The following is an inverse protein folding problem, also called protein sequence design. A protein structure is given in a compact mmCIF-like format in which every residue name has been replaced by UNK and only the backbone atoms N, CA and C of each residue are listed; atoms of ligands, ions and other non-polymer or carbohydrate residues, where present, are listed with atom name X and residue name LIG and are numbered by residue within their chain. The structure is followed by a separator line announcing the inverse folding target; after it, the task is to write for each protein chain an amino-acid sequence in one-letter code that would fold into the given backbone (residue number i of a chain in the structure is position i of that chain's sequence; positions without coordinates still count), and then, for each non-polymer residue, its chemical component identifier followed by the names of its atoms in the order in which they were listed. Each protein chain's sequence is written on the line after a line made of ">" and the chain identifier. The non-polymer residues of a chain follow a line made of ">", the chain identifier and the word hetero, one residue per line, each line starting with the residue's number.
data_IF_976683242049
#
_entry.id   IF_976683242049
#
_cell.length_a   1.000
_cell.length_b   1.000
_cell.length_c   1.000
_cell.angle_alpha   90.00
_cell.angle_beta   90.00
_cell.angle_gamma   90.00
#
_symmetry.space_group_name_H-M   'P 1'
#
loop_
_entity.id
_entity.type
_entity.pdbx_description
1 polymer ?
#
# COMPACT_ATOMS: atom_id res chain seq x y z
N UNK A 1 -34.72 -86.19 -36.06
CA UNK A 1 -34.22 -87.03 -35.03
C UNK A 1 -32.93 -87.53 -35.61
N UNK A 2 -31.51 -87.27 -35.65
CA UNK A 2 -30.09 -87.80 -35.71
C UNK A 2 -29.40 -87.01 -36.55
N UNK A 3 -28.51 -86.33 -35.73
CA UNK A 3 -26.96 -86.22 -35.81
C UNK A 3 -26.76 -85.47 -36.83
N UNK A 4 -25.70 -84.30 -37.42
CA UNK A 4 -23.83 -84.08 -36.69
C UNK A 4 -23.79 -83.18 -37.53
N UNK A 5 -22.44 -82.49 -37.03
CA UNK A 5 -21.42 -81.50 -36.83
C UNK A 5 -21.55 -80.20 -38.14
N UNK A 6 -20.65 -79.35 -38.21
CA UNK A 6 -19.71 -78.77 -37.77
C UNK A 6 -19.51 -77.43 -37.62
N UNK A 7 -18.65 -77.19 -36.85
CA UNK A 7 -17.43 -75.93 -36.75
C UNK A 7 -17.93 -74.99 -37.42
N UNK A 8 -17.44 -73.36 -36.97
CA UNK A 8 -16.37 -72.21 -36.81
C UNK A 8 -16.44 -71.35 -36.54
N UNK A 9 -15.92 -71.08 -35.24
CA UNK A 9 -14.78 -70.26 -35.24
C UNK A 9 -15.96 -68.54 -35.06
N UNK A 10 -15.68 -67.57 -33.75
CA UNK A 10 -15.41 -66.60 -33.37
C UNK A 10 -14.79 -66.21 -32.48
N UNK A 11 -13.49 -65.92 -32.15
CA UNK A 11 -12.52 -65.41 -31.02
C UNK A 11 -12.51 -63.84 -30.72
N UNK A 12 -12.66 -63.53 -29.64
CA UNK A 12 -11.50 -62.75 -29.00
C UNK A 12 -12.14 -61.22 -28.67
N UNK A 13 -11.65 -60.52 -27.48
CA UNK A 13 -11.24 -59.66 -26.77
C UNK A 13 -12.25 -58.63 -26.15
N UNK A 14 -12.39 -58.82 -24.75
CA UNK A 14 -13.29 -57.45 -24.43
C UNK A 14 -11.50 -57.14 -23.67
N UNK A 15 -11.16 -55.85 -24.29
CA UNK A 15 -10.15 -54.97 -24.17
C UNK A 15 -10.53 -54.28 -22.34
N UNK A 16 -9.32 -54.30 -21.50
CA UNK A 16 -9.68 -54.01 -20.10
C UNK A 16 -8.67 -52.14 -20.79
N UNK A 17 -9.33 -51.12 -20.64
CA UNK A 17 -8.44 -49.97 -20.68
C UNK A 17 -8.97 -49.08 -19.41
N UNK A 18 -8.50 -49.31 -18.03
CA UNK A 18 -8.66 -48.51 -17.25
C UNK A 18 -7.85 -47.27 -17.67
N UNK A 19 -8.55 -46.01 -18.01
CA UNK A 19 -7.74 -44.98 -17.87
C UNK A 19 -7.52 -44.64 -16.09
N UNK A 20 -5.86 -44.66 -15.44
CA UNK A 20 -5.75 -44.52 -14.13
C UNK A 20 -5.32 -42.92 -14.72
N UNK A 21 -5.84 -41.83 -13.65
CA UNK A 21 -5.82 -40.43 -13.27
C UNK A 21 -4.56 -40.98 -12.40
N UNK A 22 -3.62 -40.45 -12.41
CA UNK A 22 -2.22 -40.52 -10.90
C UNK A 22 -3.06 -39.82 -9.94
N UNK A 23 -3.46 -40.28 -9.00
CA UNK A 23 -4.14 -39.87 -7.91
C UNK A 23 -3.02 -39.14 -6.78
N UNK A 24 -1.98 -39.20 -7.29
CA UNK A 24 -0.95 -38.15 -6.21
C UNK A 24 -0.56 -36.85 -6.63
N UNK A 25 -1.33 -36.11 -7.74
CA UNK A 25 -1.43 -34.77 -8.04
C UNK A 25 -2.31 -34.39 -7.44
N UNK A 26 -3.51 -34.72 -6.60
CA UNK A 26 -4.54 -33.68 -5.85
C UNK A 26 -4.10 -33.97 -4.14
N UNK A 27 -2.85 -34.44 -3.66
CA UNK A 27 -2.53 -35.03 -2.70
C UNK A 27 -1.69 -33.64 -2.23
N UNK A 28 -1.02 -32.35 -3.17
CA UNK A 28 -0.17 -31.68 -2.54
C UNK A 28 -1.46 -30.29 -2.43
N UNK A 29 -2.47 -30.30 -2.86
CA UNK A 29 -3.36 -28.83 -3.40
C UNK A 29 -3.84 -29.20 -1.36
N UNK A 30 -3.40 -27.66 -1.40
CA UNK A 30 -4.26 -27.43 0.19
C UNK A 30 -2.85 -26.39 0.90
N UNK A 31 -3.01 -26.20 2.18
CA UNK A 31 -2.22 -25.43 3.35
C UNK A 31 -1.40 -26.36 3.85
N UNK A 32 -0.23 -25.86 4.01
CA UNK A 32 0.84 -27.36 4.74
C UNK A 32 1.37 -25.97 5.43
N UNK A 33 1.95 -26.76 7.57
CA UNK A 33 2.08 -25.80 8.26
C UNK A 33 3.41 -26.60 9.37
N UNK A 34 4.72 -26.14 9.01
CA UNK A 34 5.39 -26.48 9.78
C UNK A 34 6.22 -25.71 10.60
N UNK A 35 7.92 -25.89 11.23
CA UNK A 35 8.59 -25.13 12.34
C UNK A 35 9.84 -25.25 11.52
N UNK A 36 10.80 -24.37 11.08
CA UNK A 36 12.21 -24.92 10.94
C UNK A 36 13.36 -24.04 11.53
N UNK A 37 14.23 -24.05 11.22
CA UNK A 37 15.54 -23.38 12.11
C UNK A 37 16.19 -22.35 10.97
N UNK A 38 16.08 -21.65 11.15
CA UNK A 38 17.01 -20.48 9.98
C UNK A 38 18.05 -20.12 10.38
N UNK A 39 19.09 -20.03 9.66
CA UNK A 39 20.46 -19.63 10.03
C UNK A 39 21.14 -18.08 10.67
N UNK A 40 19.78 -17.47 10.24
CA UNK A 40 19.89 -15.85 11.08
C UNK A 40 19.28 -15.75 12.32
N UNK A 41 18.59 -16.50 12.88
CA UNK A 41 17.75 -16.25 14.22
C UNK A 41 17.89 -17.73 15.15
N UNK A 42 18.21 -17.24 16.63
CA UNK A 42 18.21 -18.36 17.34
C UNK A 42 16.66 -18.69 17.60
N UNK A 43 15.61 -19.03 16.93
CA UNK A 43 14.71 -19.50 17.56
C UNK A 43 13.92 -20.21 16.30
N UNK A 44 13.00 -21.15 16.65
CA UNK A 44 12.04 -22.25 15.70
C UNK A 44 11.04 -20.86 14.97
N UNK A 45 11.35 -20.92 13.55
CA UNK A 45 10.35 -20.11 12.68
C UNK A 45 9.27 -20.98 12.37
N UNK A 46 8.03 -20.80 12.14
CA UNK A 46 6.93 -21.20 11.67
C UNK A 46 6.71 -20.74 10.31
N UNK A 47 6.26 -21.76 9.30
CA UNK A 47 6.21 -21.76 7.81
C UNK A 47 4.89 -22.43 7.27
N UNK A 48 4.07 -21.71 6.58
CA UNK A 48 2.94 -21.78 6.04
C UNK A 48 2.99 -22.10 4.49
N UNK A 49 2.67 -22.93 3.81
CA UNK A 49 2.65 -23.13 2.41
C UNK A 49 1.19 -23.00 1.94
N UNK A 50 1.13 -22.76 0.71
CA UNK A 50 -0.52 -22.78 0.10
C UNK A 50 -0.42 -22.85 -1.06
N UNK A 51 -0.69 -24.26 -1.64
CA UNK A 51 -0.32 -24.77 -2.47
C UNK A 51 -2.04 -25.13 -3.59
N UNK A 52 -1.98 -24.23 -4.90
CA UNK A 52 -3.71 -24.51 -5.73
C UNK A 52 -2.81 -24.89 -7.00
N UNK A 53 -3.84 -26.23 -7.30
CA UNK A 53 -3.90 -26.00 -8.80
C UNK A 53 -4.38 -24.98 -10.05
N UNK A 54 -3.36 -24.54 -11.12
CA UNK A 54 -3.85 -23.68 -11.56
C UNK A 54 -3.01 -23.68 -12.86
N UNK A 55 -3.91 -23.35 -13.86
CA UNK A 55 -3.49 -23.37 -15.78
C UNK A 55 -2.50 -24.93 -15.56
N UNK A 56 -2.88 -26.06 -15.74
CA UNK A 56 -1.92 -27.31 -15.17
C UNK A 56 -0.59 -27.24 -14.89
N UNK A 57 -0.32 -26.26 -13.73
CA UNK A 57 0.48 -26.42 -12.93
C UNK A 57 0.34 -26.14 -11.84
N UNK A 58 1.20 -26.53 -10.58
CA UNK A 58 1.51 -26.33 -8.62
C UNK A 58 1.55 -24.93 -9.00
N UNK A 59 0.81 -23.96 -8.38
CA UNK A 59 1.01 -22.51 -8.01
C UNK A 59 1.02 -22.88 -6.32
N UNK A 60 2.07 -22.16 -5.80
CA UNK A 60 1.81 -21.51 -4.49
C UNK A 60 2.57 -20.40 -3.64
N UNK A 61 2.08 -20.03 -2.75
CA UNK A 61 2.53 -19.50 -1.54
C UNK A 61 3.04 -19.60 -0.32
N UNK A 62 3.94 -18.88 0.48
CA UNK A 62 4.12 -19.25 1.81
C UNK A 62 4.09 -17.95 2.48
N UNK A 63 3.65 -18.18 3.87
CA UNK A 63 3.50 -17.12 4.71
C UNK A 63 4.75 -17.33 5.79
N UNK A 64 5.13 -16.59 6.58
CA UNK A 64 5.66 -17.01 7.99
C UNK A 64 4.95 -15.88 8.50
N UNK A 65 4.15 -16.85 9.61
CA UNK A 65 3.57 -16.11 10.78
C UNK A 65 3.99 -15.55 11.37
N UNK A 66 5.44 -16.28 11.98
CA UNK A 66 6.20 -15.54 13.06
C UNK A 66 7.21 -14.33 12.58
N UNK A 67 7.30 -14.20 10.93
CA UNK A 67 7.94 -13.28 10.97
C UNK A 67 7.04 -12.12 10.05
N UNK A 68 5.18 -12.61 10.52
CA UNK A 68 4.65 -11.52 9.69
C UNK A 68 4.82 -11.55 8.07
N UNK A 69 5.14 -12.01 7.46
CA UNK A 69 5.77 -12.35 5.92
C UNK A 69 4.12 -12.97 5.34
N UNK A 70 3.50 -12.59 4.20
CA UNK A 70 2.59 -13.57 3.84
C UNK A 70 2.96 -13.27 2.35
N UNK A 71 2.31 -14.40 1.60
CA UNK A 71 2.03 -14.34 0.33
C UNK A 71 3.30 -14.19 -0.49
N UNK A 72 4.26 -14.50 -0.07
CA UNK A 72 5.80 -15.21 -0.70
C UNK A 72 5.51 -15.91 -1.78
N UNK A 73 5.30 -15.60 -3.17
CA UNK A 73 5.78 -16.26 -4.27
C UNK A 73 5.99 -17.55 -4.12
N UNK A 74 5.89 -18.70 -4.29
CA UNK A 74 6.54 -19.92 -4.78
C UNK A 74 7.02 -19.87 -6.25
N UNK A 75 8.41 -19.43 -6.85
CA UNK A 75 9.25 -19.29 -8.04
C UNK A 75 8.59 -20.48 -9.27
N UNK A 76 8.36 -21.71 -8.35
CA UNK A 76 7.83 -22.89 -8.77
C UNK A 76 7.77 -24.49 -7.57
N UNK A 77 6.59 -24.93 -7.94
CA UNK A 77 6.34 -26.17 -7.24
C UNK A 77 5.84 -27.65 -8.52
N UNK A 78 6.36 -28.64 -7.98
CA UNK A 78 6.20 -29.81 -8.69
C UNK A 78 6.87 -31.05 -7.95
N UNK A 79 6.06 -32.31 -8.20
CA UNK A 79 6.26 -33.53 -7.84
C UNK A 79 6.95 -34.36 -9.03
N UNK A 80 8.23 -35.19 -8.43
CA UNK A 80 8.24 -36.56 -8.93
C UNK A 80 8.08 -37.61 -7.93
N UNK A 81 7.11 -38.68 -8.67
CA UNK A 81 6.72 -39.67 -7.68
C UNK A 81 6.17 -39.17 -6.01
N UNK A 82 6.56 -39.56 -5.07
CA UNK A 82 6.06 -39.09 -3.61
C UNK A 82 6.82 -37.91 -2.94
N UNK A 83 7.96 -37.18 -3.93
CA UNK A 83 8.91 -36.28 -3.83
C UNK A 83 8.16 -34.75 -4.37
N UNK A 84 7.90 -33.99 -3.09
CA UNK A 84 7.88 -32.25 -3.84
C UNK A 84 8.73 -31.36 -3.35
N UNK A 85 9.23 -30.60 -4.34
CA UNK A 85 10.24 -29.69 -4.43
C UNK A 85 9.43 -28.48 -4.63
N UNK A 86 9.61 -27.15 -4.19
CA UNK A 86 9.44 -26.10 -3.77
C UNK A 86 10.88 -25.18 -4.21
N UNK A 87 10.56 -24.12 -4.99
CA UNK A 87 11.73 -23.13 -5.38
C UNK A 87 10.95 -21.57 -5.61
N UNK A 88 11.29 -21.01 -4.28
CA UNK A 88 11.43 -19.72 -4.03
C UNK A 88 12.68 -18.29 -3.93
N UNK A 89 13.72 -18.88 -4.89
CA UNK A 89 14.83 -18.04 -4.80
C UNK A 89 14.79 -16.87 -5.64
N UNK A 90 14.33 -16.35 -6.31
CA UNK A 90 13.77 -15.27 -7.07
C UNK A 90 13.40 -14.35 -5.64
N UNK A 91 12.08 -14.92 -5.59
CA UNK A 91 10.89 -14.19 -4.77
C UNK A 91 11.64 -13.47 -3.76
N UNK A 92 13.03 -14.65 -2.95
CA UNK A 92 13.55 -14.40 -1.80
C UNK A 92 14.79 -13.47 -1.95
N UNK A 93 15.08 -13.07 -3.30
CA UNK A 93 16.46 -12.80 -3.53
C UNK A 93 17.59 -13.39 -3.53
N UNK A 94 17.87 -14.95 -3.67
CA UNK A 94 18.66 -15.94 -3.30
C UNK A 94 18.93 -15.75 -4.36
N UNK A 95 20.53 -16.56 -4.67
CA UNK A 95 21.46 -16.88 -5.85
C UNK A 95 20.74 -17.87 -6.27
N UNK A 96 20.82 -18.11 -7.52
CA UNK A 96 20.73 -18.79 -8.52
C UNK A 96 21.43 -20.17 -7.95
N UNK A 97 22.60 -20.61 -7.66
CA UNK A 97 23.33 -22.16 -6.72
C UNK A 97 22.81 -22.49 -5.34
N UNK A 98 21.76 -21.29 -4.94
CA UNK A 98 21.46 -21.59 -3.93
C UNK A 98 20.33 -22.79 -3.55
N UNK A 99 20.47 -23.65 -2.49
CA UNK A 99 19.45 -24.78 -2.65
C UNK A 99 18.12 -24.41 -2.90
N UNK A 100 17.24 -25.19 -3.27
CA UNK A 100 15.60 -25.23 -3.20
C UNK A 100 15.40 -24.70 -1.65
N UNK A 101 14.14 -24.25 -1.50
CA UNK A 101 13.84 -23.35 -0.51
C UNK A 101 13.37 -24.80 -0.11
N UNK A 102 12.37 -25.81 -0.40
CA UNK A 102 11.64 -27.37 0.34
C UNK A 102 12.16 -27.81 -0.62
N UNK A 103 12.44 -28.98 -0.23
CA UNK A 103 12.54 -30.50 -0.79
C UNK A 103 12.22 -31.44 0.49
N UNK A 104 10.93 -32.20 -0.27
CA UNK A 104 10.49 -33.37 0.99
C UNK A 104 9.78 -34.78 0.34
N UNK A 105 9.06 -35.60 0.96
CA UNK A 105 8.60 -36.74 0.51
C UNK A 105 7.36 -36.53 1.34
N UNK A 106 6.13 -36.74 0.39
CA UNK A 106 4.90 -37.03 1.12
C UNK A 106 5.15 -38.61 1.96
N UNK A 107 4.40 -38.50 3.12
CA UNK A 107 4.41 -39.91 3.53
C UNK A 107 3.09 -41.07 3.70
N UNK A 108 3.23 -41.86 3.58
CA UNK A 108 2.07 -43.00 3.86
C UNK A 108 0.90 -41.95 4.72
N UNK A 109 -0.59 -42.03 3.61
CA UNK A 109 -1.70 -41.10 4.28
C UNK A 109 -1.70 -39.71 4.19
N UNK A 110 -1.10 -38.82 3.56
CA UNK A 110 -1.23 -37.82 2.76
C UNK A 110 -1.16 -36.76 3.56
N UNK A 111 -0.89 -36.72 4.77
CA UNK A 111 -0.96 -35.21 5.40
C UNK A 111 -0.11 -35.56 6.32
N UNK A 112 1.32 -35.65 6.00
CA UNK A 112 2.73 -34.99 6.29
C UNK A 112 3.44 -35.23 5.20
N UNK A 113 4.08 -34.26 4.93
CA UNK A 113 5.74 -34.14 4.20
C UNK A 113 6.63 -33.73 4.88
N UNK A 114 7.72 -34.70 5.23
CA UNK A 114 8.69 -34.64 5.64
C UNK A 114 9.67 -34.41 4.55
N UNK A 115 10.71 -33.45 4.71
CA UNK A 115 11.48 -32.80 4.06
C UNK A 115 13.27 -31.51 4.93
N UNK A 116 13.63 -31.24 4.08
CA UNK A 116 14.64 -30.23 4.23
C UNK A 116 14.48 -28.97 3.54
N UNK A 117 14.79 -27.98 4.71
CA UNK A 117 14.23 -26.50 4.04
C UNK A 117 15.63 -26.17 3.96
N UNK A 118 16.34 -25.33 3.13
CA UNK A 118 17.39 -24.91 2.40
C UNK A 118 18.35 -25.47 2.56
N UNK A 119 18.26 -26.98 2.23
CA UNK A 119 19.23 -28.09 1.64
C UNK A 119 19.61 -28.69 2.99
N UNK A 120 19.60 -28.13 4.91
CA UNK A 120 20.20 -29.11 5.63
C UNK A 120 19.21 -28.83 6.15
N UNK A 121 18.26 -27.82 6.99
CA UNK A 121 17.56 -27.95 8.03
C UNK A 121 15.86 -28.42 7.86
N UNK A 122 15.96 -29.61 8.73
CA UNK A 122 14.89 -30.32 8.57
C UNK A 122 13.25 -29.80 8.82
N UNK A 123 12.45 -29.89 7.99
CA UNK A 123 11.17 -28.94 8.02
C UNK A 123 10.00 -30.70 7.53
N UNK A 124 9.06 -30.53 8.83
CA UNK A 124 7.87 -31.32 8.71
C UNK A 124 6.90 -30.77 8.52
N UNK A 125 5.74 -30.57 7.47
CA UNK A 125 5.05 -29.71 6.96
C UNK A 125 3.97 -30.84 7.32
N UNK A 126 3.02 -30.08 8.54
CA UNK A 126 1.45 -30.91 8.18
C UNK A 126 0.13 -30.69 7.52
N UNK A 127 -0.72 -31.34 6.76
CA UNK A 127 -2.23 -30.69 6.61
C UNK A 127 -2.28 -29.53 7.53
N UNK A 128 -3.08 -28.30 7.38
CA UNK A 128 -3.54 -27.28 8.20
C UNK A 128 -4.88 -26.63 7.22
N UNK A 129 -5.98 -26.31 8.33
CA UNK A 129 -6.73 -25.81 7.62
C UNK A 129 -6.27 -23.97 8.45
N UNK A 130 -5.12 -23.56 8.92
CA UNK A 130 -4.84 -22.43 9.55
C UNK A 130 -4.50 -21.42 8.17
N UNK A 131 -5.11 -20.78 8.38
CA UNK A 131 -4.91 -19.35 7.42
C UNK A 131 -4.17 -18.16 8.48
N UNK A 132 -3.34 -18.24 7.44
CA UNK A 132 -2.05 -16.89 8.32
C UNK A 132 -3.31 -15.31 8.00
N UNK A 133 -3.91 -15.05 8.98
CA UNK A 133 -4.41 -13.18 8.29
C UNK A 133 -3.51 -12.65 8.67
N UNK A 134 -2.75 -11.61 7.80
CA UNK A 134 -1.45 -10.28 8.71
C UNK A 134 -3.31 -9.78 9.11
N UNK A 135 -2.70 -9.79 10.73
CA UNK A 135 -3.26 -8.53 11.56
C UNK A 135 -2.75 -7.31 11.56
N UNK A 136 -2.79 -6.72 10.38
CA UNK A 136 -3.31 -5.50 10.48
C UNK A 136 -4.23 -5.03 12.16
N UNK A 137 -3.09 -4.18 12.78
CA UNK A 137 -3.97 -4.02 14.11
C UNK A 137 -5.77 -3.32 13.81
N UNK A 138 -6.48 -3.77 14.27
CA UNK A 138 -7.86 -2.95 13.84
C UNK A 138 -8.02 -2.23 15.15
N UNK A 139 -7.42 -1.99 15.85
CA UNK A 139 -7.28 -1.28 17.23
C UNK A 139 -5.75 -0.57 17.60
N UNK A 140 -5.52 0.42 16.98
CA UNK A 140 -4.72 1.45 17.70
C UNK A 140 -4.15 1.46 19.38
N UNK A 141 -4.38 0.89 20.18
CA UNK A 141 -4.69 0.84 21.39
C UNK A 141 -3.03 0.22 21.63
N UNK A 142 -2.41 0.84 22.48
CA UNK A 142 -0.65 0.92 23.17
C UNK A 142 -0.74 0.93 24.61
N UNK A 143 -0.40 -0.38 25.22
CA UNK A 143 -0.40 0.01 26.76
C UNK A 143 0.49 1.41 27.47
N UNK A 144 0.04 1.92 28.43
CA UNK A 144 0.54 2.76 29.25
C UNK A 144 -0.10 4.50 28.06
N UNK A 145 -1.07 4.14 27.40
CA UNK A 145 -1.42 5.41 26.50
C UNK A 145 -3.36 5.31 26.61
N UNK A 146 -3.72 6.67 26.43
CA UNK A 146 -5.02 6.35 27.26
C UNK A 146 -5.55 7.11 25.79
N UNK A 147 -6.07 6.16 24.90
CA UNK A 147 -7.20 7.33 23.87
C UNK A 147 -8.13 8.08 23.89
N UNK A 148 -7.85 9.80 24.15
CA UNK A 148 -8.91 10.60 24.28
C UNK A 148 -10.22 10.44 22.89
N UNK A 149 -9.61 10.34 21.81
CA UNK A 149 -10.59 10.16 20.57
C UNK A 149 -9.67 9.57 19.70
N UNK A 150 -10.64 8.94 19.19
CA UNK A 150 -10.54 7.93 17.92
C UNK A 150 -11.23 8.07 16.88
N UNK A 151 -10.77 8.40 15.42
CA UNK A 151 -12.28 8.37 14.03
C UNK A 151 -12.29 7.39 13.65
N UNK A 152 -12.91 6.86 13.34
CA UNK A 152 -13.32 5.62 12.62
C UNK A 152 -12.91 5.63 11.19
N UNK A 153 -11.91 4.83 10.85
CA UNK A 153 -11.48 4.84 9.58
C UNK A 153 -11.29 3.22 8.80
N UNK A 154 -11.29 3.02 7.20
CA UNK A 154 -11.00 2.13 6.82
C UNK A 154 -10.28 1.84 7.29
N UNK A 155 -9.65 -0.21 7.12
CA UNK A 155 -8.90 -0.67 7.15
C UNK A 155 -7.21 -0.21 6.41
N UNK A 156 -6.16 -0.40 7.54
CA UNK A 156 -4.44 0.17 7.24
C UNK A 156 -4.63 -0.56 5.74
N UNK A 157 -3.65 -0.09 4.40
CA UNK A 157 -3.25 -0.46 2.85
C UNK A 157 -1.82 -0.60 3.58
N UNK A 158 -0.99 -1.06 2.38
CA UNK A 158 0.53 -1.32 2.32
C UNK A 158 0.82 -0.65 1.17
N UNK A 159 1.71 -0.14 1.30
CA UNK A 159 2.04 0.81 -0.31
C UNK A 159 3.57 -0.08 -0.99
N UNK A 160 3.66 -1.12 0.27
CA UNK A 160 4.46 -2.10 -0.36
C UNK A 160 6.59 -1.60 -0.88
N UNK A 161 6.45 -1.78 -2.19
CA UNK A 161 7.94 -1.07 -2.38
C UNK A 161 7.73 -0.11 -3.92
N UNK A 162 6.97 0.61 -3.48
CA UNK A 162 6.42 2.43 -3.95
C UNK A 162 6.71 4.06 -3.33
N UNK A 163 7.33 4.48 -3.97
CA UNK A 163 7.15 6.01 -3.14
C UNK A 163 5.97 6.46 -3.31
N UNK A 164 4.40 6.34 -3.19
CA UNK A 164 3.56 6.06 -3.12
C UNK A 164 2.69 6.54 -1.93
N UNK A 165 3.09 6.89 -0.54
CA UNK A 165 2.75 7.06 0.62
C UNK A 165 1.81 8.23 0.53
N UNK A 166 1.77 9.34 -0.39
CA UNK A 166 1.01 10.60 -0.59
C UNK A 166 -0.38 10.08 -1.31
N UNK A 167 -0.55 9.01 -1.80
CA UNK A 167 -1.56 8.86 -2.27
C UNK A 167 -2.90 7.78 -1.56
N UNK A 168 -1.98 6.75 -1.02
CA UNK A 168 -2.57 5.74 0.24
C UNK A 168 -2.82 6.80 1.37
N UNK A 169 -1.91 7.64 2.08
CA UNK A 169 -2.91 8.61 2.90
C UNK A 169 -3.58 9.59 2.75
N UNK A 170 -3.80 10.04 1.12
CA UNK A 170 -4.65 11.16 0.90
C UNK A 170 -6.39 9.67 0.78
N UNK A 171 -5.75 8.80 0.16
CA UNK A 171 -6.55 8.01 -0.18
C UNK A 171 -7.68 7.42 1.07
N UNK A 172 -6.82 7.10 2.25
CA UNK A 172 -7.49 6.81 3.63
C UNK A 172 -7.80 8.03 4.11
N UNK A 173 -7.36 9.33 3.70
CA UNK A 173 -8.98 10.40 4.42
C UNK A 173 -9.55 10.86 4.28
N UNK A 174 -9.73 10.51 2.13
CA UNK A 174 -11.00 10.52 1.37
C UNK A 174 -11.84 9.51 2.42
N UNK A 175 -11.33 8.27 2.37
CA UNK A 175 -12.46 7.56 2.77
C UNK A 175 -12.81 7.63 4.21
N UNK A 176 -12.20 8.05 4.80
CA UNK A 176 -12.74 8.81 6.46
C UNK A 176 -13.25 9.76 6.31
N UNK A 177 -13.32 11.19 5.46
CA UNK A 177 -14.24 12.05 5.42
C UNK A 177 -15.99 11.55 4.76
N UNK A 178 -15.93 10.20 3.58
CA UNK A 178 -17.21 9.77 3.30
C UNK A 178 -17.83 9.30 4.56
N UNK A 179 -17.23 8.55 5.36
CA UNK A 179 -17.99 8.23 6.22
C UNK A 179 -18.20 9.02 7.25
N UNK A 180 -17.33 9.97 7.85
CA UNK A 180 -17.81 11.31 8.20
C UNK A 180 -19.18 11.73 7.87
N UNK A 181 -19.88 12.17 6.64
CA UNK A 181 -20.41 12.22 5.84
C UNK A 181 -21.86 11.33 5.65
N UNK A 182 -21.46 10.34 6.60
CA UNK A 182 -22.55 9.19 6.78
C UNK A 182 -22.65 8.11 5.16
N UNK A 183 -21.24 8.42 4.93
CA UNK A 183 -21.25 6.98 3.50
C UNK A 183 -21.08 5.59 3.96
N UNK A 184 -21.18 5.04 3.79
CA UNK A 184 -20.65 3.29 3.63
C UNK A 184 -19.50 3.48 3.75
N UNK A 185 -18.34 2.71 4.30
CA UNK A 185 -16.71 2.34 4.14
C UNK A 185 -17.30 1.81 2.97
N UNK A 186 -15.68 2.36 2.43
CA UNK A 186 -15.16 1.70 1.31
C UNK A 186 -14.06 1.70 1.46
N UNK A 187 -13.30 0.74 0.52
CA UNK A 187 -11.89 0.67 0.57
C UNK A 187 -11.60 1.23 -1.40
N UNK A 188 -11.05 2.44 -1.17
CA UNK A 188 -10.44 2.88 -2.87
C UNK A 188 -8.55 2.41 -2.94
N UNK A 189 -9.38 2.19 -4.46
CA UNK A 189 -7.86 1.89 -5.05
C UNK A 189 -6.98 3.71 -4.69
N UNK A 190 -5.45 3.23 -4.13
CA UNK A 190 -4.58 4.34 -4.17
C UNK A 190 -3.83 4.22 -5.62
N UNK A 191 -3.64 3.23 -6.00
CA UNK A 191 -3.17 3.26 -7.66
C UNK A 191 -4.15 3.92 -8.95
N UNK A 192 -5.07 4.12 -8.39
CA UNK A 192 -6.14 4.85 -9.24
C UNK A 192 -5.99 6.15 -9.41
N UNK A 193 -5.04 6.87 -8.70
CA UNK A 193 -4.75 8.48 -8.32
C UNK A 193 -3.23 8.75 -8.72
N UNK A 194 -2.51 7.52 -8.72
CA UNK A 194 -1.32 7.45 -8.97
C UNK A 194 -0.86 7.74 -10.88
N UNK A 195 -1.77 7.09 -11.46
CA UNK A 195 -2.13 7.06 -13.00
C UNK A 195 -2.04 8.62 -13.67
N UNK A 196 -2.65 9.19 -12.89
CA UNK A 196 -3.14 10.63 -13.83
C UNK A 196 -2.36 11.51 -13.02
N UNK A 197 -1.77 11.15 -12.21
CA UNK A 197 -0.89 12.19 -11.47
C UNK A 197 0.86 12.00 -12.47
N UNK A 198 1.29 11.17 -12.49
CA UNK A 198 2.06 10.71 -13.19
C UNK A 198 2.46 11.18 -14.63
N UNK A 199 1.13 11.05 -15.25
CA UNK A 199 1.26 11.31 -16.40
C UNK A 199 0.77 13.56 -16.57
N UNK A 200 0.50 13.86 -15.12
CA UNK A 200 0.31 15.31 -15.53
C UNK A 200 1.68 16.04 -14.81
N UNK A 201 2.59 14.87 -14.00
CA UNK A 201 3.70 15.76 -14.01
C UNK A 201 5.19 15.32 -14.90
N UNK A 202 4.69 14.04 -15.74
CA UNK A 202 5.64 13.73 -16.96
C UNK A 202 5.03 14.68 -17.80
N UNK A 203 4.12 15.46 -18.25
CA UNK A 203 3.55 16.58 -19.01
C UNK A 203 4.37 18.13 -18.32
N UNK A 204 4.04 18.21 -17.08
CA UNK A 204 4.80 19.61 -16.05
C UNK A 204 6.57 19.12 -16.41
N UNK A 205 6.87 18.04 -16.43
CA UNK A 205 8.70 18.04 -16.55
C UNK A 205 9.04 18.73 -17.98
N UNK A 206 7.88 18.18 -19.07
CA UNK A 206 8.58 17.99 -20.16
C UNK A 206 8.33 19.24 -20.84
N UNK A 207 7.03 20.36 -19.99
CA UNK A 207 6.87 21.84 -20.44
C UNK A 207 7.81 22.65 -19.91
N UNK A 208 8.59 22.08 -18.62
CA UNK A 208 9.66 23.28 -17.97
C UNK A 208 11.08 22.44 -18.40
N UNK A 209 11.16 22.30 -19.05
CA UNK A 209 12.29 22.06 -20.34
C UNK A 209 13.40 20.78 -19.05
N UNK A 210 12.34 20.28 -18.34
CA UNK A 210 13.38 18.86 -17.53
C UNK A 210 13.52 19.78 -15.71
N UNK A 211 13.00 21.09 -15.37
CA UNK A 211 13.52 21.67 -14.93
C UNK A 211 12.57 21.68 -13.20
N UNK A 212 11.86 20.44 -13.33
CA UNK A 212 10.87 20.31 -12.33
C UNK A 212 11.06 19.04 -11.84
N UNK A 213 10.21 18.45 -10.95
CA UNK A 213 10.75 17.30 -10.22
C UNK A 213 10.26 15.92 -10.92
N UNK A 214 10.83 15.06 -10.98
CA UNK A 214 10.31 14.23 -11.46
C UNK A 214 10.50 12.68 -10.86
N UNK A 215 9.75 12.18 -9.71
CA UNK A 215 10.17 11.25 -8.43
C UNK A 215 8.34 10.69 -8.09
N UNK A 216 8.74 9.58 -7.68
CA UNK A 216 7.56 9.28 -7.48
C UNK A 216 6.78 9.76 -6.01
N UNK A 217 7.59 10.68 -5.16
CA UNK A 217 6.51 11.11 -4.21
C UNK A 217 5.81 11.97 -4.94
N UNK A 218 4.90 12.54 -4.47
CA UNK A 218 3.81 13.86 -4.85
C UNK A 218 3.04 14.18 -3.45
N UNK A 219 1.86 14.74 -3.44
CA UNK A 219 1.64 15.62 -2.00
C UNK A 219 -0.36 15.11 -2.51
N UNK A 220 -0.72 15.45 -1.00
CA UNK A 220 -2.55 15.51 -1.30
C UNK A 220 -2.92 15.68 -1.89
N UNK A 221 -3.03 16.68 -2.94
CA UNK A 221 -3.00 17.68 -4.32
C UNK A 221 -3.53 17.14 -5.00
N UNK A 222 -2.87 16.28 -5.60
CA UNK A 222 -2.86 15.67 -6.74
C UNK A 222 -4.06 14.38 -6.83
N UNK A 223 -3.26 14.25 -5.31
CA UNK A 223 -4.88 13.08 -5.27
C UNK A 223 -6.52 13.39 -5.00
N UNK A 224 -6.44 14.82 -4.70
CA UNK A 224 -7.74 15.71 -4.43
C UNK A 224 -7.86 16.07 -6.29
N UNK A 225 -7.40 16.69 -6.60
CA UNK A 225 -7.43 17.03 -8.13
C UNK A 225 -7.73 15.43 -8.85
N UNK A 226 -7.05 14.35 -8.91
CA UNK A 226 -7.28 13.17 -9.65
C UNK A 226 -8.60 13.02 -9.46
N UNK A 227 -8.92 13.09 -7.97
CA UNK A 227 -10.53 12.90 -7.52
C UNK A 227 -11.37 14.04 -8.25
N UNK A 228 -11.62 14.61 -8.24
CA UNK A 228 -12.03 15.82 -9.06
C UNK A 228 -12.31 15.66 -10.08
N UNK A 229 -11.71 15.01 -11.00
CA UNK A 229 -11.15 14.99 -12.72
C UNK A 229 -11.99 13.69 -12.83
N UNK A 230 -11.26 12.35 -12.27
CA UNK A 230 -11.75 11.27 -12.79
C UNK A 230 -12.05 10.56 -11.91
N UNK A 231 -12.85 11.03 -10.41
CA UNK A 231 -13.46 10.15 -9.96
C UNK A 231 -13.18 9.02 -8.96
N UNK A 232 -13.05 8.00 -8.62
CA UNK A 232 -12.60 7.30 -7.35
C UNK A 232 -13.27 5.55 -8.08
N UNK A 233 -12.51 4.68 -7.35
CA UNK A 233 -12.34 3.15 -7.93
C UNK A 233 -12.43 2.44 -6.60
N UNK A 234 -13.24 1.44 -6.57
CA UNK A 234 -12.61 0.02 -4.91
C UNK A 234 -11.54 -0.48 -5.33
N UNK A 235 -10.70 -0.54 -4.50
CA UNK A 235 -9.77 -1.41 -4.36
C UNK A 235 -9.40 -2.73 -5.05
N UNK A 236 -10.87 -3.67 -4.93
CA UNK A 236 -11.35 -4.94 -4.99
C UNK A 236 -11.74 -4.90 -6.86
N UNK A 237 -12.03 -3.35 -7.53
CA UNK A 237 -12.16 -3.82 -8.89
C UNK A 237 -10.73 -3.01 -9.50
N UNK A 238 -9.99 -2.32 -9.16
CA UNK A 238 -8.70 -2.23 -9.76
C UNK A 238 -7.48 -1.72 -8.43
N UNK A 239 -6.91 -3.47 -8.03
CA UNK A 239 -6.10 -3.18 -7.13
C UNK A 239 -4.29 -2.16 -7.96
N UNK A 240 -4.34 -1.97 -9.30
CA UNK A 240 -3.32 -1.50 -9.67
C UNK A 240 -2.22 -2.50 -9.97
N UNK A 241 -2.35 -3.97 -10.02
CA UNK A 241 -1.81 -4.95 -10.17
C UNK A 241 -2.28 -5.92 -11.21
N UNK A 242 -1.25 -6.44 -12.23
CA UNK A 242 -1.62 -7.65 -12.97
C UNK A 242 -2.04 -9.07 -12.40
N UNK A 243 -1.14 -9.25 -11.50
CA UNK A 243 -1.67 -10.33 -10.90
C UNK A 243 -1.56 -9.66 -9.59
N UNK A 244 -2.73 -10.55 -8.78
CA UNK A 244 -3.25 -10.26 -6.98
C UNK A 244 -2.14 -10.64 -6.50
N UNK A 245 -1.46 -11.94 -6.57
CA UNK A 245 0.14 -12.26 -6.18
C UNK A 245 1.00 -11.22 -6.21
N UNK A 246 1.06 -10.45 -6.77
CA UNK A 246 2.30 -9.84 -6.75
C UNK A 246 2.42 -8.85 -5.62
N UNK A 247 3.14 -8.19 -5.47
CA UNK A 247 3.55 -6.96 -4.31
C UNK A 247 3.78 -5.81 -5.80
N UNK A 248 3.32 -4.20 -5.10
CA UNK A 248 3.62 -3.66 -5.93
C UNK A 248 5.10 -3.38 -5.89
N UNK A 249 6.13 -2.92 -6.67
CA UNK A 249 7.42 -3.05 -6.72
C UNK A 249 7.22 -2.34 -8.12
N UNK A 250 7.78 -0.77 -8.10
CA UNK A 250 7.50 0.22 -8.86
C UNK A 250 9.18 0.92 -10.22
N UNK A 251 10.35 0.28 -8.91
CA UNK A 251 11.32 0.56 -9.47
C UNK A 251 11.49 1.20 -10.93
N UNK A 252 11.19 -0.39 -11.47
CA UNK A 252 11.28 -0.07 -12.99
C UNK A 252 10.59 0.30 -13.81
N UNK A 253 9.03 0.32 -13.51
CA UNK A 253 8.21 1.86 -14.09
C UNK A 253 8.84 2.94 -14.26
N UNK A 254 9.19 3.55 -13.01
CA UNK A 254 9.62 4.89 -12.28
C UNK A 254 11.04 4.72 -13.08
N UNK A 255 11.94 3.85 -13.28
CA UNK A 255 13.33 4.39 -14.32
C UNK A 255 12.66 4.20 -15.33
N UNK A 256 11.84 3.66 -15.99
CA UNK A 256 11.07 4.05 -17.72
C UNK A 256 10.86 5.06 -17.67
N UNK A 257 10.13 5.45 -16.87
CA UNK A 257 9.32 7.18 -17.13
C UNK A 257 9.97 7.98 -16.84
N UNK A 258 11.02 8.03 -16.09
CA UNK A 258 12.50 8.95 -15.95
C UNK A 258 12.92 9.13 -16.95
N UNK A 259 13.47 8.07 -17.77
CA UNK A 259 14.31 8.05 -18.96
C UNK A 259 13.35 8.45 -20.45
N UNK A 260 11.74 7.92 -20.14
CA UNK A 260 11.06 8.27 -21.31
C UNK A 260 11.04 10.27 -20.98
N UNK A 261 10.23 10.68 -19.97
CA UNK A 261 10.29 12.34 -19.97
C UNK A 261 11.49 12.54 -20.34
N UNK A 262 12.89 12.38 -19.91
CA UNK A 262 13.96 12.91 -20.48
C UNK A 262 14.50 12.96 -22.00
N UNK A 263 13.90 11.78 -22.36
CA UNK A 263 14.24 11.77 -23.57
C UNK A 263 13.55 12.81 -24.63
N UNK A 264 11.72 12.95 -23.84
CA UNK A 264 11.08 13.94 -24.32
C UNK A 264 11.17 15.94 -24.39
N UNK A 265 12.39 15.88 -23.29
CA UNK A 265 12.94 16.76 -22.78
C UNK A 265 13.80 17.65 -24.22
N UNK A 266 14.76 16.99 -24.79
CA UNK A 266 15.25 16.73 -25.75
C UNK A 266 14.93 16.61 -27.37
N UNK A 267 13.32 16.23 -27.30
CA UNK A 267 12.63 16.02 -28.76
C UNK A 267 12.15 17.08 -29.37
N UNK A 268 12.21 17.74 -29.95
CA UNK A 268 11.75 18.72 -30.62
C UNK A 268 10.98 18.51 -32.19
N UNK A 269 10.30 19.18 -32.94
CA UNK A 269 9.51 19.44 -34.05
C UNK A 269 7.76 18.59 -33.93
N UNK A 270 7.71 17.83 -34.53
CA UNK A 270 6.43 17.35 -34.27
C UNK A 270 5.61 16.51 -32.70
N UNK A 271 6.85 16.76 -31.93
CA UNK A 271 6.02 16.79 -30.15
C UNK A 271 5.05 17.08 -29.94
N UNK A 272 3.87 16.27 -29.99
CA UNK A 272 2.68 16.99 -29.36
C UNK A 272 2.18 16.48 -27.67
N UNK A 273 1.67 16.77 -27.06
CA UNK A 273 0.98 16.91 -26.46
C UNK A 273 0.53 15.33 -25.90
N UNK A 274 -0.48 14.92 -26.91
CA UNK A 274 -1.05 13.53 -27.04
C UNK A 274 -0.19 12.33 -27.03
N UNK A 275 1.07 12.58 -27.98
CA UNK A 275 2.30 12.06 -27.95
C UNK A 275 2.77 11.25 -26.69
N UNK A 276 3.29 12.46 -26.17
CA UNK A 276 4.01 11.94 -25.05
C UNK A 276 3.15 11.77 -24.06
N UNK A 277 1.55 12.10 -23.61
CA UNK A 277 1.11 11.45 -22.43
C UNK A 277 1.14 9.85 -22.57
N UNK A 278 0.67 9.55 -24.27
CA UNK A 278 0.03 8.07 -24.55
C UNK A 278 1.14 7.18 -24.41
N UNK A 279 2.52 7.43 -24.55
CA UNK A 279 3.85 6.99 -24.65
C UNK A 279 3.72 6.72 -22.49
N UNK A 280 3.86 7.68 -22.19
CA UNK A 280 4.11 7.60 -20.63
C UNK A 280 2.42 7.11 -19.95
N UNK A 281 1.84 7.19 -20.31
CA UNK A 281 0.33 6.38 -20.06
C UNK A 281 0.86 4.32 -20.69
N UNK A 282 1.43 4.55 -21.46
CA UNK A 282 1.78 2.82 -22.11
C UNK A 282 2.67 2.44 -21.23
N UNK A 283 3.73 3.28 -20.58
CA UNK A 283 4.80 2.77 -19.63
C UNK A 283 3.37 1.97 -18.53
N UNK A 284 2.79 3.42 -17.71
CA UNK A 284 1.85 2.53 -16.60
C UNK A 284 1.44 1.86 -16.59
N UNK A 285 0.68 1.54 -18.23
CA UNK A 285 -0.30 0.23 -18.44
C UNK A 285 0.62 -0.97 -18.04
N UNK A 286 1.78 -1.25 -18.65
CA UNK A 286 2.71 -2.39 -18.05
C UNK A 286 2.73 -2.97 -16.77
N UNK A 287 2.61 -1.68 -16.04
CA UNK A 287 2.79 -2.27 -14.68
C UNK A 287 1.53 -2.00 -13.39
N UNK A 288 1.08 -1.18 -13.75
CA UNK A 288 -0.55 -0.57 -13.29
C UNK A 288 -1.66 -1.54 -13.87
N UNK A 289 -1.75 -2.17 -14.67
CA UNK A 289 -2.81 -2.29 -15.55
C UNK A 289 -3.61 -1.14 -16.41
N UNK A 290 -4.48 -1.84 -16.34
CA UNK A 290 -5.78 -0.79 -16.75
C UNK A 290 -7.12 -0.25 -15.97
N UNK A 291 -7.09 0.68 -16.39
CA UNK A 291 -8.62 1.22 -14.96
C UNK A 291 -9.47 1.04 -16.09
N UNK A 292 -10.23 -0.09 -15.63
CA UNK A 292 -12.05 0.19 -16.37
C UNK A 292 -12.49 1.63 -16.29
N UNK A 293 -13.46 1.81 -17.36
CA UNK A 293 -14.56 2.93 -17.85
C UNK A 293 -15.22 2.26 -17.24
N UNK A 294 -15.89 1.35 -16.96
CA UNK A 294 -17.30 0.77 -16.16
C UNK A 294 -16.97 -0.49 -15.73
N UNK A 295 -17.73 -0.57 -13.94
CA UNK A 295 -17.42 -1.59 -13.45
C UNK A 295 -18.65 -1.88 -12.73
N UNK A 296 -18.98 -3.15 -12.00
CA UNK A 296 -20.08 -3.29 -10.68
C UNK A 296 -19.54 -2.98 -10.07
N UNK A 297 -20.48 -2.98 -8.78
CA UNK A 297 -20.47 -1.97 -7.44
C UNK A 297 -21.12 -2.69 -7.05
N UNK A 298 -21.66 -3.49 -6.04
CA UNK A 298 -23.08 -3.83 -5.13
C UNK A 298 -24.32 -3.94 -6.29
N UNK A 299 -23.67 -4.72 -7.08
CA UNK A 299 -25.02 -5.09 -8.23
C UNK A 299 -25.21 -4.21 -8.74
N UNK A 300 -25.12 -2.97 -9.06
CA UNK A 300 -24.93 -1.58 -9.94
C UNK A 300 -23.92 -1.34 -10.51
N UNK A 301 -23.84 -0.85 -11.84
CA UNK A 301 -22.95 -0.34 -12.56
C UNK A 301 -22.05 0.88 -12.62
N UNK A 302 -21.33 1.23 -12.51
CA UNK A 302 -20.87 2.61 -12.32
C UNK A 302 -19.57 2.94 -13.45
N UNK A 303 -19.35 4.50 -13.62
CA UNK A 303 -17.94 4.64 -14.18
C UNK A 303 -17.21 4.90 -12.66
N UNK A 304 -15.97 5.51 -12.36
CA UNK A 304 -15.11 6.05 -11.49
C UNK A 304 -16.03 7.60 -10.77
N UNK A 305 -16.31 7.97 -11.68
CA UNK A 305 -17.18 9.46 -11.85
C UNK A 305 -18.24 9.39 -10.86
N UNK A 306 -19.35 8.21 -11.56
CA UNK A 306 -21.10 8.34 -10.71
C UNK A 306 -20.57 7.58 -9.64
N UNK A 307 -19.33 6.35 -9.51
CA UNK A 307 -18.98 5.82 -8.31
C UNK A 307 -18.75 6.70 -7.10
N UNK A 308 -17.48 7.66 -7.33
CA UNK A 308 -17.12 9.13 -6.44
C UNK A 308 -18.46 9.86 -5.94
N UNK A 309 -19.18 10.42 -7.02
CA UNK A 309 -20.16 11.26 -6.42
C UNK A 309 -21.17 10.17 -5.36
N UNK A 310 -21.51 8.71 -5.62
CA UNK A 310 -22.88 8.44 -5.09
C UNK A 310 -22.20 7.61 -3.82
N UNK A 311 -21.03 7.13 -3.58
CA UNK A 311 -20.65 6.38 -2.79
C UNK A 311 -19.31 6.65 -1.81
N UNK A 312 -18.62 7.88 -2.12
CA UNK A 312 -17.70 9.07 -1.60
C UNK A 312 -18.21 10.12 -1.21
N UNK A 313 -18.86 10.94 -2.32
CA UNK A 313 -19.56 12.19 -2.10
C UNK A 313 -18.82 13.36 -1.51
N UNK A 314 -17.07 13.18 -0.84
CA UNK A 314 -16.97 14.25 -0.41
C UNK A 314 -16.68 15.51 -1.84
N UNK A 315 -16.60 17.29 -1.91
CA UNK A 315 -16.06 18.06 -2.56
C UNK A 315 -14.94 18.23 -2.19
N UNK A 316 -13.45 18.26 -3.19
CA UNK A 316 -12.58 18.72 -2.68
C UNK A 316 -12.20 19.90 -2.64
N UNK A 317 -13.24 21.11 -2.59
CA UNK A 317 -13.32 22.19 -2.44
C UNK A 317 -13.34 22.84 -1.33
N UNK A 318 -13.48 21.59 -0.17
CA UNK A 318 -14.01 21.83 1.40
C UNK A 318 -13.09 21.77 1.91
N UNK A 319 -11.64 21.41 1.37
CA UNK A 319 -10.27 21.17 2.02
C UNK A 319 -9.57 21.91 1.64
N UNK A 320 -8.14 22.10 2.57
CA UNK A 320 -7.05 23.13 2.18
C UNK A 320 -5.88 22.62 3.07
N UNK A 321 -5.03 22.99 2.52
CA UNK A 321 -3.39 22.04 2.66
C UNK A 321 -3.06 24.14 3.86
N UNK A 322 -2.82 23.76 5.02
CA UNK A 322 -2.38 24.64 5.69
C UNK A 322 -1.16 24.40 5.88
N UNK A 323 0.08 25.24 6.50
CA UNK A 323 1.69 24.85 7.03
C UNK A 323 1.30 26.08 7.96
N UNK A 324 2.83 26.29 8.52
CA UNK A 324 3.59 27.30 9.45
C UNK A 324 4.94 27.71 9.34
N UNK A 325 5.36 28.36 8.91
CA UNK A 325 6.78 29.07 8.42
C UNK A 325 6.57 30.82 8.34
N UNK A 326 7.86 31.26 8.36
CA UNK A 326 8.05 32.49 8.79
C UNK A 326 8.48 33.46 7.47
N UNK A 327 8.61 32.93 6.38
CA UNK A 327 9.38 33.43 5.34
C UNK A 327 8.49 33.98 4.67
N UNK A 328 7.10 33.71 4.85
CA UNK A 328 5.48 34.59 3.94
C UNK A 328 4.94 34.87 5.17
N UNK A 329 3.83 35.59 4.83
CA UNK A 329 3.19 36.13 5.69
C UNK A 329 2.54 35.20 6.25
N UNK A 330 1.88 35.18 7.61
CA UNK A 330 0.87 34.83 8.20
C UNK A 330 -0.41 34.90 7.62
N UNK A 331 -1.48 33.65 7.82
CA UNK A 331 -2.81 34.16 7.39
C UNK A 331 -3.02 34.23 5.60
N UNK A 332 -2.12 34.22 4.83
CA UNK A 332 -2.21 34.20 3.73
C UNK A 332 -1.81 33.11 2.92
N UNK A 333 -1.76 33.04 1.63
CA UNK A 333 -2.06 31.16 0.40
C UNK A 333 -0.11 31.97 0.01
N UNK A 334 0.72 30.52 0.14
CA UNK A 334 1.95 31.09 -0.56
C UNK A 334 2.21 29.79 -1.45
N UNK A 335 2.82 29.42 -2.23
CA UNK A 335 3.66 28.47 -2.76
C UNK A 335 4.79 27.24 -2.13
N UNK A 336 4.65 26.57 -1.00
CA UNK A 336 5.47 26.04 -0.24
C UNK A 336 6.63 25.32 -1.40
N UNK A 337 7.85 25.60 -1.11
CA UNK A 337 8.92 25.73 -2.05
C UNK A 337 9.84 24.21 -2.03
N UNK A 338 8.87 23.75 -2.13
CA UNK A 338 9.26 21.83 -1.99
C UNK A 338 9.54 20.82 -3.31
N UNK A 339 9.96 20.26 -3.48
CA UNK A 339 10.22 19.56 -5.09
C UNK A 339 8.60 18.76 -5.29
N UNK A 340 8.51 18.48 -4.19
CA UNK A 340 6.65 17.66 -4.81
C UNK A 340 5.81 18.44 -4.62
N UNK A 341 5.80 19.51 -4.88
CA UNK A 341 4.82 20.88 -5.16
C UNK A 341 5.13 21.08 -6.58
N UNK A 342 5.25 20.33 -7.73
CA UNK A 342 5.79 20.59 -8.54
C UNK A 342 4.75 21.15 -9.61
N UNK A 343 3.04 21.59 -8.84
CA UNK A 343 2.70 22.20 -9.93
C UNK A 343 2.02 23.60 -9.06
N UNK A 344 2.53 24.28 -7.96
CA UNK A 344 2.75 25.09 -7.32
C UNK A 344 1.29 25.36 -6.49
N UNK A 345 0.62 24.67 -5.97
CA UNK A 345 -0.23 24.48 -5.19
C UNK A 345 0.16 25.28 -3.83
N UNK A 346 -1.05 26.24 -3.54
CA UNK A 346 -0.85 26.96 -2.48
C UNK A 346 -1.15 26.52 -1.21
N UNK A 347 -0.31 26.46 0.45
CA UNK A 347 -0.60 26.43 1.46
C UNK A 347 -1.02 27.41 2.31
N UNK A 348 -2.14 27.92 2.75
CA UNK A 348 -2.90 28.76 4.10
C UNK A 348 -1.23 28.57 5.11
N UNK A 349 -0.64 29.67 5.25
CA UNK A 349 0.10 29.68 6.58
C UNK A 349 -0.31 30.13 7.79
N UNK A 350 -0.31 29.29 8.79
CA UNK A 350 -0.43 30.13 9.81
C UNK A 350 0.63 29.84 11.16
N UNK A 351 0.99 30.57 12.03
CA UNK A 351 1.69 30.85 13.39
C UNK A 351 1.20 29.40 13.95
N UNK A 352 2.54 28.91 14.10
CA UNK A 352 2.58 27.24 15.00
C UNK A 352 1.36 27.32 15.81
N UNK A 353 0.57 27.89 16.88
CA UNK A 353 0.01 27.71 17.80
C UNK A 353 -1.62 27.67 17.09
N UNK A 354 -1.62 28.62 16.10
CA UNK A 354 -3.18 28.26 15.16
C UNK A 354 -3.13 27.13 14.27
N UNK A 355 -2.02 26.66 13.60
CA UNK A 355 -1.40 25.65 12.91
C UNK A 355 -2.08 24.50 13.78
N UNK A 356 -1.21 24.23 14.98
CA UNK A 356 -1.65 22.97 15.86
C UNK A 356 -2.87 23.04 16.64
N UNK A 357 -3.48 23.88 16.81
CA UNK A 357 -5.03 24.60 17.37
C UNK A 357 -6.00 23.83 16.18
N UNK A 358 -5.81 24.12 15.08
CA UNK A 358 -6.24 23.86 13.70
C UNK A 358 -6.36 22.41 13.63
N UNK A 359 -5.33 21.18 13.98
CA UNK A 359 -5.33 19.81 14.13
C UNK A 359 -6.02 19.43 15.19
N UNK A 360 -6.07 20.14 16.39
CA UNK A 360 -6.07 19.65 17.88
C UNK A 360 -7.84 19.57 17.48
N UNK A 361 -8.54 20.68 17.13
CA UNK A 361 -9.78 20.99 17.38
C UNK A 361 -10.70 20.12 15.77
N UNK A 362 -9.94 19.95 14.67
CA UNK A 362 -10.42 18.80 14.12
C UNK A 362 -10.36 17.28 14.31
N UNK A 363 -9.13 17.04 14.93
CA UNK A 363 -9.93 15.83 15.81
C UNK A 363 -10.79 15.54 16.70
N UNK A 364 -10.61 16.59 17.47
CA UNK A 364 -11.94 16.08 18.46
C UNK A 364 -13.49 16.15 18.12
N UNK A 365 -13.27 17.48 16.64
CA UNK A 365 -14.78 17.42 16.26
C UNK A 365 -14.52 16.18 15.36
N UNK A 366 -14.23 15.38 15.70
CA UNK A 366 -14.53 14.10 14.45
C UNK A 366 -14.12 14.28 12.42
N UNK A 367 -12.82 15.13 12.91
CA UNK A 367 -12.23 15.38 11.28
C UNK A 367 -11.01 14.67 11.55
N UNK A 368 -11.11 13.79 10.59
CA UNK A 368 -9.28 13.43 10.55
C UNK A 368 -8.42 14.68 9.71
N UNK A 369 -7.08 14.18 9.49
CA UNK A 369 -6.01 14.93 8.73
C UNK A 369 -5.23 14.24 8.37
N UNK A 370 -4.66 14.84 6.93
CA UNK A 370 -3.53 14.31 6.17
C UNK A 370 -2.60 15.30 6.32
N UNK A 371 -1.48 13.96 6.67
CA UNK A 371 0.27 14.60 7.40
C UNK A 371 0.77 14.61 6.20
N UNK A 372 2.19 15.44 6.73
CA UNK A 372 2.98 15.59 5.70
C UNK A 372 4.10 16.22 6.37
N UNK A 373 5.44 15.11 5.99
CA UNK A 373 6.34 15.51 7.05
C UNK A 373 7.90 14.74 7.11
N UNK A 374 8.46 15.10 7.75
CA UNK A 374 9.90 14.39 7.94
C UNK A 374 9.94 13.03 9.29
N UNK A 375 10.68 12.37 8.24
CA UNK A 375 10.65 10.56 9.24
C UNK A 375 11.96 10.26 9.50
N UNK A 376 12.82 10.98 8.77
CA UNK A 376 14.52 10.58 9.19
C UNK A 376 14.70 10.38 10.38
N UNK A 377 14.25 10.94 11.17
CA UNK A 377 14.69 11.19 12.94
C UNK A 377 13.49 10.89 13.79
N UNK A 378 14.10 9.85 14.51
CA UNK A 378 12.91 9.90 15.59
C UNK A 378 11.75 8.73 15.51
N UNK A 379 11.55 8.65 14.35
CA UNK A 379 10.39 7.38 13.71
C UNK A 379 10.83 6.45 13.77
N UNK A 380 10.52 5.27 15.08
CA UNK A 380 10.69 4.14 15.26
C UNK A 380 9.85 3.37 16.07
N UNK A 381 9.81 1.58 15.77
CA UNK A 381 8.67 1.29 16.49
C UNK A 381 7.16 1.16 16.70
N UNK A 382 6.45 2.29 15.92
CA UNK A 382 5.59 2.53 15.68
C UNK A 382 5.38 3.83 16.92
N UNK A 383 6.64 4.71 17.04
CA UNK A 383 6.40 6.07 17.79
C UNK A 383 7.32 7.06 16.76
N UNK A 384 6.56 8.31 16.36
CA UNK A 384 7.43 9.37 16.55
C UNK A 384 7.83 10.78 17.14
N UNK A 385 9.34 10.68 17.86
CA UNK A 385 9.38 10.97 19.21
C UNK A 385 10.71 11.35 19.14
N UNK A 386 11.03 13.15 19.14
CA UNK A 386 12.33 13.02 19.02
C UNK A 386 12.64 13.24 20.19
N UNK A 387 14.52 12.30 19.83
CA UNK A 387 15.31 12.27 20.82
C UNK A 387 15.77 12.86 22.16
N UNK A 388 15.48 14.47 21.82
CA UNK A 388 16.13 15.36 22.57
C UNK A 388 14.98 16.62 22.39
N UNK A 389 14.00 16.17 23.05
CA UNK A 389 12.51 17.18 23.09
C UNK A 389 13.06 18.71 23.75
N UNK A 390 13.11 19.22 23.06
CA UNK A 390 12.40 21.08 23.34
C UNK A 390 11.75 21.68 23.30
N UNK A 391 11.71 22.59 23.85
CA UNK A 391 10.02 23.71 23.68
C UNK A 391 10.65 24.50 21.72
N UNK A 392 9.65 23.74 21.39
CA UNK A 392 9.27 24.08 19.61
C UNK A 392 8.65 25.36 19.56
N UNK A 393 9.73 26.55 19.22
CA UNK A 393 8.95 27.62 18.68
C UNK A 393 9.03 27.59 17.22
N UNK A 394 8.48 28.65 16.87
CA UNK A 394 8.52 29.37 15.50
C UNK A 394 9.72 29.35 14.89
N UNK A 395 10.54 29.80 15.27
CA UNK A 395 12.19 30.19 14.51
C UNK A 395 12.72 28.95 14.95
N UNK A 396 12.72 28.03 15.78
CA UNK A 396 13.39 26.51 16.01
C UNK A 396 12.42 25.53 14.49
N UNK A 397 11.42 26.07 14.32
CA UNK A 397 10.39 25.19 13.18
C UNK A 397 11.19 25.73 12.21
N UNK A 398 10.94 26.81 11.91
CA UNK A 398 11.57 27.87 10.50
C UNK A 398 12.93 27.15 10.91
N UNK A 399 13.97 27.40 11.19
CA UNK A 399 15.47 27.12 11.08
C UNK A 399 15.36 25.47 10.75
N UNK A 400 14.60 24.78 11.18
CA UNK A 400 14.43 23.54 10.93
C UNK A 400 14.70 23.47 9.54
N UNK A 401 13.55 24.14 8.67
CA UNK A 401 13.14 23.89 7.49
C UNK A 401 14.35 24.61 6.51
N UNK A 402 14.49 26.08 6.64
CA UNK A 402 15.95 26.46 6.33
C UNK A 402 17.27 25.89 5.99
N UNK A 403 17.87 24.83 7.04
CA UNK A 403 18.64 24.00 7.28
C UNK A 403 18.59 22.87 7.09
N UNK A 404 17.22 22.38 6.30
CA UNK A 404 17.17 21.23 6.17
C UNK A 404 17.07 19.79 7.06
N UNK A 405 16.90 20.08 7.74
CA UNK A 405 16.92 19.12 9.08
C UNK A 405 15.18 18.26 9.34
N UNK A 406 14.67 19.73 8.89
CA UNK A 406 13.32 19.02 8.39
C UNK A 406 12.80 18.99 7.03
N UNK A 407 12.64 18.30 6.02
CA UNK A 407 12.05 17.90 4.91
C UNK A 407 11.02 17.62 4.94
N UNK A 408 10.36 17.24 3.70
CA UNK A 408 9.46 16.79 2.51
C UNK A 408 9.56 15.27 2.37
N UNK A 409 9.51 14.25 3.29
CA UNK A 409 9.35 12.84 3.27
C UNK A 409 8.72 11.76 3.29
N UNK A 410 7.64 11.95 3.77
CA UNK A 410 6.61 11.12 4.13
C UNK A 410 4.76 11.64 4.73
N UNK A 411 3.93 10.64 3.88
CA UNK A 411 2.73 11.51 4.08
C UNK A 411 1.97 10.27 4.90
N UNK A 412 1.31 10.62 5.86
CA UNK A 412 0.19 9.73 6.58
C UNK A 412 -0.74 10.07 6.98
N UNK A 413 -1.69 9.28 8.06
CA UNK A 413 -3.37 10.30 7.97
C UNK A 413 -3.50 10.01 9.81
N UNK A 414 -3.55 11.07 10.05
CA UNK A 414 -4.19 11.26 11.65
C UNK A 414 -5.12 11.37 11.94
N UNK A 415 -5.71 9.76 12.58
CA UNK A 415 -7.04 9.53 12.65
C UNK A 415 -7.56 9.77 14.10
N UNK A 416 -6.72 10.65 14.87
CA UNK A 416 -7.13 10.50 17.03
C UNK A 416 -5.92 10.88 17.64
N UNK A 417 -5.98 11.32 18.98
CA UNK A 417 -5.28 11.73 19.81
C UNK A 417 -5.13 10.79 20.86
N UNK A 418 -4.00 10.93 21.69
CA UNK A 418 -3.92 9.81 22.92
C UNK A 418 -3.23 10.99 23.83
N UNK A 419 -3.09 10.63 25.36
CA UNK A 419 -2.27 11.15 25.83
C UNK A 419 -1.43 9.67 26.87
N UNK A 420 0.02 9.83 27.11
CA UNK A 420 0.33 8.85 28.05
C UNK A 420 0.56 8.99 29.14
N UNK A 421 0.61 8.19 30.18
CA UNK A 421 0.48 8.43 31.89
C UNK A 421 0.87 9.36 32.19
N UNK A 422 1.50 10.44 31.61
CA UNK A 422 2.01 11.45 32.41
C UNK A 422 1.03 13.18 31.86
N UNK A 423 -0.02 12.74 30.69
CA UNK A 423 -0.92 13.59 30.40
C UNK A 423 0.07 14.23 29.42
N UNK A 424 0.66 13.70 28.55
CA UNK A 424 1.35 14.18 27.34
C UNK A 424 0.91 13.29 25.74
N UNK A 425 0.50 14.52 25.11
CA UNK A 425 -0.30 14.51 24.16
C UNK A 425 0.35 14.15 23.45
N UNK A 426 -0.30 12.39 22.15
CA UNK A 426 0.08 12.06 21.00
C UNK A 426 -0.62 12.02 20.23
N UNK A 427 -0.60 12.58 18.72
CA UNK A 427 -1.46 12.24 17.83
C UNK A 427 -1.40 10.46 17.04
N UNK A 428 -2.47 9.58 17.20
CA UNK A 428 -2.70 8.52 16.09
C UNK A 428 -2.70 8.46 14.63
N UNK A 429 -1.99 8.36 13.95
CA UNK A 429 -1.76 7.87 12.51
C UNK A 429 -1.77 6.84 12.66
N UNK A 430 -2.36 6.73 11.06
CA UNK A 430 -2.53 5.38 10.08
C UNK A 430 -0.93 5.98 8.72
N UNK A 431 -0.26 4.75 8.99
CA UNK A 431 0.74 4.54 7.72
C UNK A 431 0.42 3.60 7.00
N UNK A 432 1.16 3.56 5.72
CA UNK A 432 0.66 2.84 4.43
C UNK A 432 1.59 1.73 4.66
N UNK A 433 2.61 1.28 5.38
CA UNK A 433 4.32 0.01 5.74
C UNK A 433 3.63 -0.79 6.30
N UNK A 434 4.36 -2.17 6.10
CA UNK A 434 3.97 -3.64 6.60
C UNK A 434 4.32 -3.12 8.49
N UNK A 435 3.28 -3.41 9.38
CA UNK A 435 3.31 -3.72 10.55
C UNK A 435 4.35 -3.86 11.89
N UNK A 436 6.08 -3.02 11.02
CA UNK A 436 7.50 -2.56 11.90
C UNK A 436 6.03 -1.44 12.58
N UNK A 437 5.52 -0.40 12.39
CA UNK A 437 4.84 0.19 13.03
C UNK A 437 3.45 -0.04 13.96
N UNK A 438 3.15 -0.85 15.19
CA UNK A 438 2.54 -1.09 15.95
C UNK A 438 1.35 -1.59 15.09
N UNK A 439 1.57 -2.49 13.88
CA UNK A 439 0.43 -2.94 13.57
C UNK A 439 -0.32 -1.93 12.15
N UNK A 440 0.78 -1.07 11.61
CA UNK A 440 0.27 -0.05 10.96
C UNK A 440 0.04 1.29 11.50
N UNK A 441 -0.13 1.31 12.73
CA UNK A 441 -0.87 2.53 13.36
C UNK A 441 0.57 2.99 14.42
N UNK A 442 0.52 4.69 14.31
CA UNK A 442 1.73 4.74 15.11
C UNK A 442 0.73 6.22 15.73
N UNK A 443 1.92 6.30 17.29
CA UNK A 443 1.77 7.71 17.74
C UNK A 443 3.13 8.69 17.66
N UNK A 444 2.23 9.72 16.82
CA UNK A 444 3.18 10.64 17.26
C UNK A 444 3.38 11.93 18.02
N UNK A 445 4.17 12.09 19.19
CA UNK A 445 4.69 13.21 20.38
C UNK A 445 3.72 14.73 19.67
N UNK A 446 3.31 15.35 20.60
CA UNK A 446 3.43 16.70 19.80
C UNK A 446 4.07 17.83 19.75
N UNK A 447 6.04 17.72 20.38
CA UNK A 447 6.59 17.95 19.81
C UNK A 447 7.72 17.79 18.17
N UNK A 448 6.95 15.94 18.40
CA UNK A 448 7.48 15.66 17.22
C UNK A 448 6.52 16.45 15.64
N UNK A 449 5.42 16.61 16.24
CA UNK A 449 4.14 17.21 15.47
C UNK A 449 4.56 18.52 15.30
N UNK A 450 5.29 19.22 16.19
CA UNK A 450 5.35 20.97 15.84
C UNK A 450 6.49 20.67 14.91
N UNK A 451 7.57 20.37 14.95
CA UNK A 451 8.85 20.33 14.37
C UNK A 451 8.78 19.83 13.10
N UNK A 452 7.96 18.35 12.69
CA UNK A 452 8.63 18.01 11.91
C UNK A 452 7.28 17.53 10.79
N UNK A 453 6.55 18.13 11.15
CA UNK A 453 5.29 18.30 9.83
C UNK A 453 5.87 19.51 8.92
N UNK A 454 5.58 19.06 7.67
CA UNK A 454 5.63 20.44 6.39
C UNK A 454 4.36 21.16 6.54
N UNK A 455 3.06 19.92 5.99
CA UNK A 455 1.53 20.50 6.15
C UNK A 455 0.82 19.26 6.53
N UNK A 456 -0.63 19.91 6.61
CA UNK A 456 -1.33 18.89 6.66
C UNK A 456 -2.97 19.58 5.51
N UNK A 457 -3.45 18.64 5.18
CA UNK A 457 -4.62 18.69 4.58
C UNK A 457 -5.93 18.36 5.90
N UNK A 458 -6.61 19.31 5.79
CA UNK A 458 -8.08 19.55 7.03
C UNK A 458 -9.07 20.01 6.31
N UNK A 459 -10.31 19.55 6.76
CA UNK A 459 -11.36 20.21 6.29
C UNK A 459 -11.82 21.46 6.83
N UNK A 460 -12.02 22.59 6.03
CA UNK A 460 -11.96 23.66 6.10
C UNK A 460 -13.17 24.11 7.40
N UNK A 461 -13.86 22.98 7.64
CA UNK A 461 -15.21 23.17 8.89
C UNK A 461 -14.50 23.20 9.86
N UNK A 462 -13.65 22.49 9.72
CA UNK A 462 -12.68 22.03 11.43
C UNK A 462 -11.86 23.18 11.74
N UNK A 463 -11.66 24.42 10.68
CA UNK A 463 -10.83 25.43 11.08
C UNK A 463 -11.81 26.54 11.79
N UNK A 464 -11.78 26.62 13.25
CA UNK A 464 -12.08 27.95 14.36
C UNK A 464 -12.96 28.75 13.91
N UNK A 465 -13.78 29.43 14.49
CA UNK A 465 -14.48 30.70 13.71
C UNK A 465 -13.02 31.87 14.36
N UNK A 466 -12.57 31.47 15.15
CA UNK A 466 -11.66 32.49 15.48
C UNK A 466 -10.40 32.65 14.70
N UNK A 467 -10.15 31.12 14.41
CA UNK A 467 -8.98 31.39 12.98
C UNK A 467 -9.56 32.01 11.99
N UNK A 468 -10.46 31.04 11.51
CA UNK A 468 -11.58 32.25 10.23
C UNK A 468 -11.80 33.43 9.99
N UNK A 469 -11.69 33.99 11.16
CA UNK A 469 -11.90 35.81 11.29
C UNK A 469 -10.16 36.05 10.89
N UNK A 470 -9.32 35.54 11.16
CA UNK A 470 -7.85 35.86 11.11
C UNK A 470 -7.44 36.19 9.44
N UNK A 471 -7.83 34.84 8.84
CA UNK A 471 -7.61 33.97 7.30
C UNK A 471 -8.77 35.11 6.72
N UNK A 472 -10.05 34.85 7.00
CA UNK A 472 -10.70 35.95 6.29
C UNK A 472 -11.11 35.79 4.91
N UNK A 473 -10.77 36.34 3.62
CA UNK A 473 -11.00 35.75 2.12
C UNK A 473 -9.79 34.67 1.46
N UNK A 474 -8.97 34.71 2.53
CA UNK A 474 -7.41 34.07 1.90
C UNK A 474 -8.08 32.27 2.38
N UNK A 475 -9.10 32.00 2.78
CA UNK A 475 -9.53 30.22 3.12
C UNK A 475 -9.92 29.79 2.09
#
# INVERSE_FOLDING_TARGET
>A
MKTKNTVLIILLFIGFLMQAQPKTQNLLVGSWMGRTITKDLSTSELVLFKLEWKNNSIKGKMDFPDKRVKDVSLDKVWIINDSVFADARKSLGWAETAPLIFKGKIMPGDSIINGMWGGNTPLKLSRTNYIFQLKTNSNPKIAGFKIIKLIESTPIKDQQATGDCWSFATTSFIETEAMRLGKKPVVLSPMFFVRPTYINKAENYIRRNGASAFTEGDLTFSVLKAYKEFGAIPESVYSGKLDSDNRHDHAEMNKALLEKVKFYVNSHGDLTTEIYRNQVDEILNQTLGKVPNIFIYDGKTYTPKSFANEMIGINPNDYVEITSYTHHSFYSKFTLEIEANWNNNQYLNLPIDDFTSVIDNALLHNYSVCWDGDIYEGFKNGFAVLDNPKIITQQIRQAAFDNRTTEDVHNMHIIGIAEDEKGKPYYILKNSSDNNDCGGYLYMSKDYLLLKTISVLVNKNAISKAINKKVGKNL
#
